data_IF_764435163015
#
_entry.id   IF_764435163015
#
_cell.length_a   1.000
_cell.length_b   1.000
_cell.length_c   1.000
_cell.angle_alpha   90.00
_cell.angle_beta   90.00
_cell.angle_gamma   90.00
#
_symmetry.space_group_name_H-M   'P 1'
#
loop_
_entity.id
_entity.type
_entity.pdbx_description
1 polymer ?
#
# COMPACT_ATOMS: atom_id res chain seq x y z
N UNK A 1 -23.02 -17.20 -15.55
CA UNK A 1 -21.81 -17.15 -14.62
C UNK A 1 -21.55 -16.64 -14.07
N UNK A 2 -21.12 -16.35 -12.86
CA UNK A 2 -20.41 -15.48 -12.02
C UNK A 2 -18.85 -15.61 -12.22
N UNK A 3 -18.02 -14.41 -12.86
CA UNK A 3 -16.87 -14.04 -13.47
C UNK A 3 -16.08 -13.81 -12.00
N UNK A 4 -15.06 -14.51 -11.49
CA UNK A 4 -14.19 -14.64 -10.60
C UNK A 4 -13.10 -13.57 -11.21
N UNK A 5 -12.55 -12.49 -10.64
CA UNK A 5 -11.52 -11.88 -11.15
C UNK A 5 -11.02 -11.48 -10.29
N UNK A 6 -9.90 -12.25 -10.18
CA UNK A 6 -8.29 -12.21 -9.34
C UNK A 6 -7.77 -11.05 -9.96
N UNK A 7 -7.55 -10.15 -8.58
CA UNK A 7 -6.35 -9.41 -9.09
C UNK A 7 -4.88 -9.42 -9.44
N UNK A 8 -4.48 -8.93 -10.35
CA UNK A 8 -3.67 -9.33 -10.95
C UNK A 8 -2.00 -9.49 -10.20
N UNK A 9 -1.57 -10.54 -10.55
CA UNK A 9 -0.29 -10.90 -9.88
C UNK A 9 1.01 -10.10 -10.77
N UNK A 10 1.36 -9.34 -9.46
CA UNK A 10 2.53 -8.62 -10.20
C UNK A 10 3.93 -9.31 -9.81
N UNK A 11 5.04 -10.04 -10.23
CA UNK A 11 6.31 -10.51 -9.78
C UNK A 11 7.54 -9.49 -10.36
N UNK A 12 8.10 -9.40 -9.40
CA UNK A 12 9.49 -8.66 -9.21
C UNK A 12 11.13 -9.41 -9.23
N UNK A 13 11.91 -9.10 -9.94
CA UNK A 13 12.80 -9.75 -9.46
C UNK A 13 13.65 -9.16 -8.37
N UNK A 14 14.51 -10.34 -7.73
CA UNK A 14 15.50 -9.83 -6.47
C UNK A 14 16.60 -8.68 -7.28
N UNK A 15 16.70 -7.70 -6.15
CA UNK A 15 17.02 -6.56 -6.16
C UNK A 15 17.00 -5.29 -7.41
N UNK A 16 15.92 -5.24 -7.38
CA UNK A 16 14.82 -5.07 -8.39
C UNK A 16 14.12 -3.50 -8.27
N UNK A 17 13.25 -2.51 -8.68
CA UNK A 17 12.55 -1.13 -7.71
C UNK A 17 11.18 -2.49 -8.60
N UNK A 18 10.18 -2.33 -7.12
CA UNK A 18 8.78 -2.52 -7.19
C UNK A 18 8.00 -1.59 -6.87
N UNK A 19 6.63 -0.88 -7.38
CA UNK A 19 6.25 -0.09 -7.50
C UNK A 19 4.66 -0.62 -7.63
N UNK A 20 3.78 -0.42 -6.28
CA UNK A 20 2.79 -0.74 -5.74
C UNK A 20 1.74 0.74 -5.89
N UNK A 21 0.64 0.85 -6.55
CA UNK A 21 -0.16 2.00 -6.91
C UNK A 21 -1.35 1.63 -5.78
N UNK A 22 -2.15 3.06 -5.44
CA UNK A 22 -3.06 2.67 -4.84
C UNK A 22 -3.82 3.99 -5.04
N UNK A 23 -5.16 3.83 -5.84
CA UNK A 23 -5.82 4.84 -6.22
C UNK A 23 -7.44 4.89 -5.10
N UNK A 24 -7.31 6.25 -5.01
CA UNK A 24 -8.80 6.28 -4.14
C UNK A 24 -9.81 7.20 -5.26
N UNK A 25 -11.11 6.51 -5.05
CA UNK A 25 -11.90 7.36 -5.97
C UNK A 25 -12.41 8.60 -5.41
N UNK A 26 -11.85 9.13 -4.33
CA UNK A 26 -11.92 10.24 -4.20
C UNK A 26 -11.36 10.79 -3.25
N UNK A 27 -10.58 11.69 -3.09
CA UNK A 27 -9.12 12.66 -1.97
C UNK A 27 -8.96 12.07 -0.51
N UNK A 28 -8.30 11.65 -0.14
CA UNK A 28 -7.80 11.40 1.44
C UNK A 28 -7.76 12.43 2.38
N UNK A 29 -8.21 12.36 3.94
CA UNK A 29 -8.19 13.52 4.68
C UNK A 29 -6.60 13.40 4.72
N UNK A 30 -6.01 15.07 4.46
CA UNK A 30 -5.17 15.24 5.34
C UNK A 30 -3.91 14.73 4.06
N UNK A 31 -3.15 13.66 5.60
CA UNK A 31 -2.29 12.64 5.25
C UNK A 31 -2.46 11.29 5.18
N UNK A 32 -3.51 11.16 5.69
CA UNK A 32 -4.69 9.98 6.05
C UNK A 32 -4.31 8.55 5.65
N UNK A 33 -3.05 8.29 5.36
CA UNK A 33 -2.75 7.25 3.94
C UNK A 33 -1.44 5.89 4.82
N UNK A 34 -1.27 4.76 4.97
CA UNK A 34 -0.58 4.29 5.40
C UNK A 34 -0.59 2.61 4.99
N UNK A 35 0.74 2.08 4.96
CA UNK A 35 1.29 1.44 3.78
C UNK A 35 1.13 -0.37 4.85
N UNK A 36 0.49 -1.20 4.36
CA UNK A 36 0.57 -2.66 5.68
C UNK A 36 1.11 -3.97 4.76
N UNK A 37 2.45 -4.65 4.49
CA UNK A 37 2.53 -5.90 4.46
C UNK A 37 2.09 -6.95 5.18
N UNK A 38 1.41 -7.48 4.54
CA UNK A 38 0.67 -9.16 5.70
C UNK A 38 1.20 -10.67 4.22
N UNK A 39 2.22 -11.23 5.44
CA UNK A 39 2.80 -12.45 5.29
C UNK A 39 1.58 -13.30 5.33
N UNK A 40 1.50 -14.42 4.63
CA UNK A 40 0.22 -15.63 4.51
C UNK A 40 0.92 -16.15 6.44
N UNK A 41 -0.63 -16.02 6.77
CA UNK A 41 -0.57 -16.69 8.17
C UNK A 41 -0.32 -15.29 9.32
N UNK A 42 0.61 -14.53 9.06
CA UNK A 42 0.46 -12.83 9.79
C UNK A 42 -0.53 -12.00 9.81
N UNK A 43 -0.63 -11.39 10.66
CA UNK A 43 -1.33 -9.85 10.63
C UNK A 43 -0.40 -9.14 9.77
N UNK A 44 -1.12 -7.82 9.62
CA UNK A 44 -0.57 -7.19 8.69
C UNK A 44 -0.01 -6.23 9.44
N UNK A 45 1.51 -5.63 8.91
CA UNK A 45 2.39 -5.06 9.72
C UNK A 45 2.63 -3.69 9.04
N UNK A 46 2.32 -2.77 9.83
CA UNK A 46 2.77 -1.27 9.38
C UNK A 46 3.96 -1.36 8.55
N UNK A 47 4.10 -0.69 7.39
CA UNK A 47 5.11 0.00 6.71
C UNK A 47 5.86 1.51 6.56
N UNK A 48 4.66 2.16 6.61
CA UNK A 48 4.92 3.33 6.67
C UNK A 48 3.06 4.08 6.59
N UNK A 49 3.06 5.49 7.45
CA UNK A 49 1.82 6.11 7.80
C UNK A 49 2.40 7.64 7.52
N UNK A 50 0.95 8.34 7.34
CA UNK A 50 1.08 9.64 6.95
C UNK A 50 1.93 10.16 5.81
N UNK A 51 1.17 8.83 4.43
CA UNK A 51 1.73 8.99 2.83
C UNK A 51 3.44 8.24 2.96
N UNK A 52 4.51 9.20 3.66
CA UNK A 52 5.46 8.63 3.17
C UNK A 52 6.69 8.68 4.92
N UNK A 53 6.15 8.94 5.88
CA UNK A 53 6.81 8.70 6.79
C UNK A 53 6.86 6.95 7.10
N UNK A 54 8.22 6.36 7.20
CA UNK A 54 8.62 5.32 7.40
C UNK A 54 8.12 4.64 9.02
N UNK A 55 7.87 3.42 9.20
CA UNK A 55 7.21 3.34 10.53
C UNK A 55 9.04 2.63 11.09
N UNK A 56 9.44 2.86 12.14
CA UNK A 56 10.30 2.28 12.73
C UNK A 56 10.66 1.09 12.68
N UNK A 57 11.64 0.33 12.22
CA UNK A 57 11.72 -1.14 12.43
C UNK A 57 12.06 -0.88 10.18
N UNK A 58 11.15 -0.77 9.76
CA UNK A 58 11.36 -1.08 8.25
C UNK A 58 12.43 -0.53 7.50
N UNK A 59 12.74 -1.12 6.63
CA UNK A 59 13.93 -1.04 6.07
C UNK A 59 13.80 0.35 5.00
N UNK A 60 15.19 0.91 4.92
CA UNK A 60 14.93 2.60 3.97
C UNK A 60 14.73 2.51 2.77
N UNK A 61 14.74 0.88 2.42
CA UNK A 61 14.28 0.82 0.60
C UNK A 61 12.79 0.80 0.56
N UNK A 62 11.92 1.10 1.19
CA UNK A 62 10.64 1.80 1.51
C UNK A 62 10.36 2.70 1.41
N UNK A 63 9.45 3.45 0.33
CA UNK A 63 9.29 5.02 0.22
C UNK A 63 7.82 4.79 0.03
N UNK A 64 7.42 6.17 0.52
CA UNK A 64 5.79 6.26 -0.06
C UNK A 64 5.44 7.97 -0.87
N UNK A 65 4.84 7.65 -1.52
CA UNK A 65 4.56 9.07 -2.26
C UNK A 65 3.15 9.40 -2.81
N UNK A 66 2.77 10.63 -2.88
CA UNK A 66 1.43 11.28 -3.13
C UNK A 66 1.48 12.66 -2.33
N UNK A 67 0.07 13.18 -2.75
CA UNK A 67 -0.32 14.37 -2.06
C UNK A 67 -1.03 14.62 -0.61
N UNK A 68 -1.15 15.45 0.07
CA UNK A 68 -2.22 15.53 0.67
C UNK A 68 -3.20 15.81 0.16
N UNK A 69 -4.34 15.65 0.66
CA UNK A 69 -6.11 15.51 -0.27
C UNK A 69 -6.12 14.90 -1.33
N UNK A 70 -4.64 14.32 -1.81
CA UNK A 70 -4.70 13.53 -3.15
C UNK A 70 -5.50 12.23 -3.18
N UNK A 71 -5.47 11.47 -4.71
CA UNK A 71 -6.16 10.46 -4.80
C UNK A 71 -5.05 8.82 -5.29
N UNK A 72 -3.97 9.43 -5.95
CA UNK A 72 -3.15 8.72 -6.16
C UNK A 72 -1.71 8.69 -5.30
N UNK A 73 -1.45 7.06 -5.01
CA UNK A 73 -0.28 6.83 -4.02
C UNK A 73 0.24 5.98 -4.43
N UNK A 74 2.10 5.64 -3.98
CA UNK A 74 2.61 4.94 -4.25
C UNK A 74 3.32 4.30 -3.20
N UNK A 75 3.79 2.87 -2.59
CA UNK A 75 4.41 2.41 -2.36
C UNK A 75 5.85 1.96 -3.47
N UNK A 76 6.95 2.26 -3.01
CA UNK A 76 8.07 1.87 -3.84
C UNK A 76 9.17 1.03 -2.80
N UNK A 77 9.47 0.11 -3.58
CA UNK A 77 10.43 -1.18 -2.59
C UNK A 77 11.67 -0.99 -3.43
N UNK A 78 12.87 -0.23 -3.28
CA UNK A 78 13.72 -0.61 -4.27
C UNK A 78 15.22 -1.68 -3.40
N UNK A 79 15.60 -2.47 -4.57
CA UNK A 79 16.28 -3.88 -4.05
C UNK A 79 15.83 -4.44 -3.41
N UNK A 80 14.20 -5.27 -4.10
CA UNK A 80 13.61 -6.45 -3.51
C UNK A 80 14.10 -7.25 -3.23
N UNK A 81 14.02 -7.56 -1.72
CA UNK A 81 14.51 -8.92 -0.94
C UNK A 81 13.27 -10.08 -1.19
N UNK A 82 13.86 -11.29 -0.66
CA UNK A 82 12.55 -12.20 -0.42
C UNK A 82 11.70 -12.56 0.31
N UNK A 83 11.92 -11.13 1.55
CA UNK A 83 11.51 -11.21 3.35
C UNK A 83 10.43 -10.07 2.41
N UNK A 84 10.18 -9.61 1.02
CA UNK A 84 9.16 -8.42 0.48
C UNK A 84 7.98 -8.94 0.11
N UNK A 85 8.07 -10.64 0.12
CA UNK A 85 6.81 -11.41 -0.47
C UNK A 85 5.66 -11.39 0.61
N UNK A 86 4.83 -10.73 0.20
CA UNK A 86 3.30 -10.53 0.43
C UNK A 86 2.63 -9.99 -0.16
N UNK A 87 1.10 -9.89 0.56
CA UNK A 87 0.25 -8.89 0.60
C UNK A 87 0.36 -7.55 0.96
N UNK A 88 -0.37 -6.60 0.17
CA UNK A 88 0.32 -5.16 0.62
C UNK A 88 -1.21 -4.55 0.60
N UNK A 89 -1.03 -3.47 1.63
CA UNK A 89 -2.66 -2.89 1.68
C UNK A 89 -2.59 -1.67 1.94
N UNK A 90 -3.20 -0.76 1.17
CA UNK A 90 -3.09 0.73 1.45
C UNK A 90 -4.79 1.10 2.49
N UNK A 91 -4.21 1.60 3.64
CA UNK A 91 -5.18 2.20 4.54
C UNK A 91 -5.35 3.59 4.49
N UNK A 92 -6.58 4.20 4.53
CA UNK A 92 -6.74 5.64 4.30
C UNK A 92 -8.04 6.27 5.01
N UNK A 93 -8.26 7.83 5.33
CA UNK A 93 -9.33 8.40 6.01
C UNK A 93 -9.79 9.13 4.55
N UNK A 94 -11.00 9.11 4.22
CA UNK A 94 -11.62 10.06 3.17
C UNK A 94 -12.34 11.09 3.90
N UNK A 95 -12.44 12.36 3.39
CA UNK A 95 -13.33 13.29 3.87
C UNK A 95 -14.80 13.48 2.70
N UNK A 96 -15.91 12.21 3.01
CA UNK A 96 -16.85 12.38 2.56
C UNK A 96 -17.60 13.91 3.14
N UNK A 97 -18.72 14.83 2.73
CA UNK A 97 -19.44 15.50 3.68
C UNK A 97 -20.42 15.13 4.78
N UNK A 98 -19.00 14.62 5.77
CA UNK A 98 -19.65 13.95 7.06
C UNK A 98 -20.16 12.40 7.03
N UNK A 99 -19.48 11.30 7.93
CA UNK A 99 -18.32 11.34 8.80
C UNK A 99 -17.01 10.75 7.56
N UNK A 100 -15.81 11.12 8.50
CA UNK A 100 -14.69 9.78 8.22
C UNK A 100 -15.03 8.81 7.64
N UNK A 101 -14.78 7.63 6.58
CA UNK A 101 -14.47 6.59 5.92
C UNK A 101 -13.12 5.94 6.33
N UNK A 102 -13.14 4.96 7.00
CA UNK A 102 -11.68 4.27 6.76
C UNK A 102 -12.02 3.34 5.34
N UNK A 103 -10.75 3.42 4.36
CA UNK A 103 -11.00 2.43 3.12
C UNK A 103 -9.75 1.51 3.14
N UNK A 104 -9.95 0.58 2.81
CA UNK A 104 -8.50 -0.62 3.05
C UNK A 104 -8.73 -1.28 1.81
N UNK A 105 -7.55 -0.63 0.80
CA UNK A 105 -7.82 -1.39 -0.54
C UNK A 105 -6.29 -2.75 -0.16
N UNK A 106 -6.36 -3.79 -1.19
CA UNK A 106 -5.98 -4.66 -0.89
C UNK A 106 -5.32 -4.31 -2.78
N UNK A 107 -3.90 -4.37 -2.72
CA UNK A 107 -3.51 -4.35 -3.75
C UNK A 107 -2.33 -5.71 -3.71
N UNK A 108 -2.52 -6.84 -4.65
CA UNK A 108 -1.94 -8.31 -4.50
C UNK A 108 -0.32 -7.81 -4.97
N UNK A 109 0.82 -8.56 -4.29
CA UNK A 109 2.06 -8.28 -4.93
C UNK A 109 2.76 -9.42 -4.37
N UNK A 110 2.18 -10.60 -5.44
CA UNK A 110 3.21 -11.95 -4.69
C UNK A 110 4.78 -11.74 -5.33
N UNK A 111 5.93 -11.35 -4.02
CA UNK A 111 7.24 -11.74 -4.86
C UNK A 111 7.87 -13.52 -5.19
#
# INVERSE_FOLDING_TARGET
GVILTQPEVKTVQLGQTATIECHTDVGIYSSYLAWYQQKPGEAPKLLIYYINTLQSGTPSRFSGSGSSYGSDFTLTISGVQTEDTGDYYCMSLHQIISPFFILKQKNNTYF
#
